data_IF_347710786133
#
_entry.id   IF_347710786133
#
_cell.length_a   1.000
_cell.length_b   1.000
_cell.length_c   1.000
_cell.angle_alpha   90.00
_cell.angle_beta   90.00
_cell.angle_gamma   90.00
#
_symmetry.space_group_name_H-M   'P 1'
#
loop_
_entity.id
_entity.type
_entity.pdbx_description
1 polymer ?
#
# COMPACT_ATOMS: atom_id res chain seq x y z
N UNK A 1 16.16 27.88 -5.61
CA UNK A 1 15.39 26.42 -5.62
C UNK A 1 14.28 26.57 -5.06
N UNK A 2 13.19 26.36 -5.21
CA UNK A 2 11.88 25.93 -4.50
C UNK A 2 12.49 24.30 -4.05
N UNK A 3 12.92 23.73 -2.94
CA UNK A 3 12.99 22.33 -2.64
C UNK A 3 11.44 22.18 -2.74
N UNK A 4 10.91 21.19 -3.74
CA UNK A 4 9.52 20.81 -3.52
C UNK A 4 9.65 19.45 -2.78
N UNK A 5 8.87 19.62 -1.16
CA UNK A 5 8.48 18.98 -0.37
C UNK A 5 7.44 17.95 -0.85
N UNK A 6 8.01 16.56 -1.57
CA UNK A 6 6.88 16.06 -1.75
C UNK A 6 6.32 15.16 -0.80
N UNK A 7 5.19 15.74 -0.49
CA UNK A 7 4.42 14.71 0.44
C UNK A 7 4.85 13.25 0.63
N UNK A 8 5.01 12.91 1.56
CA UNK A 8 5.22 11.59 2.12
C UNK A 8 4.82 11.29 2.80
N UNK A 9 3.94 9.83 3.23
CA UNK A 9 3.23 9.45 4.32
C UNK A 9 3.85 8.09 5.08
N UNK A 10 4.43 7.96 6.04
CA UNK A 10 4.69 6.36 6.45
C UNK A 10 4.37 6.24 7.73
N UNK A 11 3.36 4.77 7.85
CA UNK A 11 2.95 5.04 8.88
C UNK A 11 3.01 3.15 8.94
N UNK A 12 3.56 2.92 10.41
CA UNK A 12 3.71 1.68 11.28
C UNK A 12 2.72 1.10 11.62
N UNK A 13 2.11 -0.01 11.59
CA UNK A 13 0.70 -0.29 12.28
C UNK A 13 0.99 -2.31 12.86
N UNK A 14 0.90 -2.52 13.74
CA UNK A 14 1.05 -4.00 14.24
C UNK A 14 -0.76 -4.25 14.06
N UNK A 15 -0.32 -5.45 13.26
CA UNK A 15 -1.76 -6.60 13.30
C UNK A 15 -1.22 -7.91 13.74
N UNK A 16 -2.52 -8.28 14.13
CA UNK A 16 -2.32 -9.33 14.98
C UNK A 16 -2.69 -11.01 13.84
N UNK A 17 -2.13 -10.80 12.93
CA UNK A 17 -1.99 -12.22 11.86
C UNK A 17 -0.64 -12.31 11.40
N UNK A 18 -0.48 -13.55 10.38
CA UNK A 18 0.39 -13.80 9.80
C UNK A 18 1.14 -12.81 8.65
N UNK A 19 2.29 -12.69 9.04
CA UNK A 19 3.26 -11.99 7.80
C UNK A 19 3.01 -12.06 6.27
N UNK A 20 3.12 -13.63 6.38
CA UNK A 20 2.90 -13.89 4.63
C UNK A 20 1.46 -14.17 4.19
N UNK A 21 0.64 -14.09 5.25
CA UNK A 21 -0.43 -14.24 4.75
C UNK A 21 -1.10 -12.35 4.73
N UNK A 22 -0.61 -11.73 5.13
CA UNK A 22 -0.86 -10.23 4.51
C UNK A 22 -0.16 -9.76 3.46
N UNK A 23 0.89 -10.27 3.15
CA UNK A 23 2.12 -10.14 2.11
C UNK A 23 1.01 -10.95 0.92
N UNK A 24 0.04 -11.76 1.01
CA UNK A 24 -0.62 -12.88 0.21
C UNK A 24 -1.89 -11.49 -0.28
N UNK A 25 -2.13 -10.48 0.69
CA UNK A 25 -3.67 -10.15 0.68
C UNK A 25 -3.28 -9.12 0.20
N UNK A 26 -2.28 -8.17 0.12
CA UNK A 26 -1.53 -7.05 -0.32
C UNK A 26 -1.36 -7.03 -1.87
N UNK A 27 -0.66 -7.97 -1.79
CA UNK A 27 -0.24 -9.05 -3.33
C UNK A 27 -1.06 -9.19 -4.28
N UNK A 28 -2.67 -9.15 -3.74
CA UNK A 28 -3.52 -9.72 -4.65
C UNK A 28 -4.31 -8.72 -5.04
N UNK A 29 -3.48 -7.43 -5.84
CA UNK A 29 -4.23 -6.48 -6.18
C UNK A 29 -5.42 -6.62 -6.94
N UNK A 30 -5.93 -7.61 -8.04
CA UNK A 30 -7.24 -7.82 -8.61
C UNK A 30 -8.21 -7.83 -7.43
N UNK A 31 -8.32 -8.09 -6.49
CA UNK A 31 -9.28 -7.82 -5.19
C UNK A 31 -9.71 -6.96 -4.67
N UNK A 32 -8.84 -5.81 -4.77
CA UNK A 32 -9.05 -4.57 -4.25
C UNK A 32 -9.96 -3.97 -4.45
N UNK A 33 -10.72 -3.86 -5.45
CA UNK A 33 -11.84 -3.39 -5.63
C UNK A 33 -13.44 -4.24 -4.60
N UNK A 34 -12.97 -5.21 -4.09
CA UNK A 34 -13.68 -5.76 -3.67
C UNK A 34 -13.95 -5.14 -1.90
N UNK A 35 -13.11 -4.68 -1.45
CA UNK A 35 -12.77 -4.33 -0.30
C UNK A 35 -12.28 -2.57 0.30
N UNK A 36 -11.94 -2.14 -1.02
CA UNK A 36 -11.40 -1.00 -1.09
C UNK A 36 -12.06 0.13 -1.70
N UNK A 37 -13.10 0.46 -1.08
CA UNK A 37 -13.81 1.49 -1.87
C UNK A 37 -13.63 2.80 -2.36
N UNK A 38 -12.29 3.14 -2.32
CA UNK A 38 -11.55 4.23 -3.17
C UNK A 38 -11.03 3.51 -4.76
N UNK A 39 -10.72 2.34 -4.97
CA UNK A 39 -10.12 1.44 -5.81
C UNK A 39 -11.92 0.95 -6.61
N UNK A 40 -12.32 2.12 -7.88
CA UNK A 40 -13.47 1.04 -8.16
C UNK A 40 -13.33 -0.18 -8.98
N UNK A 41 -11.69 0.36 -9.79
CA UNK A 41 -11.84 -0.74 -11.08
C UNK A 41 -10.33 -1.15 -10.93
N UNK A 42 -9.90 -2.62 -11.28
CA UNK A 42 -8.00 -2.64 -11.45
C UNK A 42 -8.15 -3.61 -12.17
N UNK A 43 -7.09 -3.58 -13.24
CA UNK A 43 -7.05 -4.78 -14.65
C UNK A 43 -5.18 -4.35 -14.10
N UNK A 44 -4.40 -6.24 -14.44
CA UNK A 44 -3.61 -6.36 -14.54
C UNK A 44 -3.12 -5.92 -16.13
N UNK A 45 -2.02 -5.61 -16.22
CA UNK A 45 -1.51 -5.65 -17.52
C UNK A 45 0.19 -6.57 -17.55
N UNK A 46 0.78 -6.89 -18.98
CA UNK A 46 1.80 -6.83 -18.65
C UNK A 46 2.83 -7.46 -17.55
N UNK A 47 2.15 -8.66 -17.48
CA UNK A 47 2.60 -9.22 -16.24
C UNK A 47 4.19 -10.31 -17.25
N UNK A 48 5.43 -9.78 -16.44
CA UNK A 48 6.43 -10.27 -16.21
C UNK A 48 6.24 -11.49 -15.80
N UNK A 49 5.97 -11.79 -14.47
CA UNK A 49 5.77 -13.35 -13.48
C UNK A 49 4.93 -12.80 -12.37
N UNK A 50 4.69 -13.47 -11.70
CA UNK A 50 3.54 -13.73 -10.63
C UNK A 50 3.88 -12.77 -9.43
N UNK A 51 5.40 -12.25 -9.15
CA UNK A 51 5.89 -10.78 -8.72
C UNK A 51 6.48 -9.87 -8.92
N UNK A 52 5.96 -9.60 -10.67
CA UNK A 52 6.14 -8.27 -11.22
C UNK A 52 5.06 -8.36 -12.66
N UNK A 53 4.71 -7.10 -12.28
CA UNK A 53 3.61 -7.12 -13.56
C UNK A 53 2.64 -5.14 -13.15
N UNK A 54 2.23 -5.04 -14.33
CA UNK A 54 1.36 -3.42 -14.16
C UNK A 54 0.06 -3.41 -13.63
N UNK A 55 -0.14 -2.23 -13.25
CA UNK A 55 -1.41 -2.70 -12.90
C UNK A 55 -2.30 -1.02 -12.91
N UNK A 56 -3.28 -0.95 -13.54
CA UNK A 56 -4.26 0.32 -13.64
C UNK A 56 -5.26 0.38 -13.15
N UNK A 57 -5.42 1.00 -11.98
CA UNK A 57 -6.10 1.27 -10.82
C UNK A 57 -7.50 2.75 -11.30
N UNK A 58 -8.62 2.45 -11.17
CA UNK A 58 -9.41 3.78 -11.07
C UNK A 58 -9.90 4.30 -9.72
N UNK A 59 -8.97 4.70 -9.09
CA UNK A 59 -9.24 5.72 -8.02
C UNK A 59 -10.51 6.88 -7.99
N UNK A 60 -11.72 6.40 -7.06
CA UNK A 60 -12.49 7.05 -7.29
C UNK A 60 -12.69 7.81 -5.66
N UNK A 61 -13.17 9.24 -5.46
CA UNK A 61 -13.58 9.68 -3.82
C UNK A 61 -14.01 11.04 -4.38
N UNK A 62 -15.00 11.03 -4.25
CA UNK A 62 -16.15 12.58 -4.05
C UNK A 62 -15.82 12.78 -5.72
N UNK A 63 -15.17 13.79 -5.92
CA UNK A 63 -15.39 14.44 -7.45
C UNK A 63 -13.98 14.06 -8.25
N UNK A 64 -12.95 13.15 -7.56
CA UNK A 64 -11.93 12.36 -8.13
C UNK A 64 -12.42 11.14 -8.54
N UNK A 65 -11.81 11.13 -9.70
CA UNK A 65 -12.08 9.90 -10.49
C UNK A 65 -10.68 9.95 -11.91
N UNK A 66 -9.77 8.74 -11.24
CA UNK A 66 -8.75 8.72 -11.77
C UNK A 66 -8.13 7.65 -12.36
N UNK A 67 -7.31 7.42 -13.76
CA UNK A 67 -6.82 6.13 -14.01
C UNK A 67 -4.71 6.52 -12.99
N UNK A 68 -4.78 5.48 -12.53
CA UNK A 68 -3.29 5.26 -11.56
C UNK A 68 -2.74 4.12 -12.47
N UNK A 69 -1.77 4.50 -13.17
CA UNK A 69 -0.85 3.39 -14.38
C UNK A 69 0.48 2.81 -13.10
N UNK A 70 0.67 1.82 -12.71
CA UNK A 70 1.84 1.17 -11.96
C UNK A 70 2.46 0.00 -11.87
N UNK A 71 3.41 0.05 -11.67
CA UNK A 71 4.49 -1.13 -11.96
C UNK A 71 4.19 -2.03 -10.60
N UNK A 72 3.75 -3.10 -10.36
CA UNK A 72 4.27 -4.03 -8.58
C UNK A 72 5.12 -4.79 -8.58
N UNK A 73 6.29 -4.93 -7.57
CA UNK A 73 7.49 -5.86 -8.01
C UNK A 73 7.30 -6.30 -6.57
N UNK A 74 6.97 -7.84 -6.43
CA UNK A 74 7.01 -8.28 -4.92
C UNK A 74 8.25 -9.07 -4.71
N UNK A 75 8.63 -8.86 -3.36
CA UNK A 75 9.95 -9.67 -3.08
C UNK A 75 8.99 -10.65 -2.08
N UNK A 76 8.91 -11.74 -1.91
CA UNK A 76 8.33 -12.78 -0.77
C UNK A 76 9.53 -13.15 -0.13
N UNK A 77 10.92 -13.00 -0.15
CA UNK A 77 11.84 -13.43 0.47
C UNK A 77 11.90 -12.39 1.94
N UNK A 78 11.95 -10.87 1.22
CA UNK A 78 11.60 -9.75 2.06
C UNK A 78 10.61 -9.28 2.69
N UNK A 79 9.47 -10.09 2.20
CA UNK A 79 8.33 -9.59 2.38
C UNK A 79 7.74 -7.98 2.38
N UNK A 80 8.11 -7.59 1.28
CA UNK A 80 7.80 -6.36 0.55
C UNK A 80 7.07 -6.49 -0.52
N UNK A 81 6.68 -5.26 -0.56
CA UNK A 81 5.74 -4.75 -2.36
C UNK A 81 6.26 -3.19 -2.62
N UNK A 82 6.65 -2.91 -3.17
CA UNK A 82 7.40 -1.90 -4.01
C UNK A 82 6.08 -1.42 -5.38
N UNK A 83 6.02 -0.22 -5.15
CA UNK A 83 4.83 0.15 -6.14
C UNK A 83 5.49 1.73 -6.58
N UNK A 84 5.39 1.36 -8.20
CA UNK A 84 5.75 3.31 -8.52
C UNK A 84 4.76 3.10 -10.01
N UNK A 85 5.52 4.97 -10.23
CA UNK A 85 3.85 4.92 -11.60
C UNK A 85 4.91 4.11 -12.59
N UNK A 86 3.84 3.99 -13.67
CA UNK A 86 4.31 3.03 -15.08
C UNK A 86 4.12 4.02 -16.09
N UNK A 87 4.91 4.30 -17.06
CA UNK A 87 4.57 4.91 -18.14
C UNK A 87 4.60 6.61 -17.94
N UNK A 88 3.99 7.02 -18.81
CA UNK A 88 3.52 7.90 -19.09
C UNK A 88 2.32 8.84 -19.44
N UNK A 89 1.35 7.51 -19.61
CA UNK A 89 0.17 8.06 -19.57
C UNK A 89 -0.78 7.89 -17.98
N UNK A 90 -1.84 8.32 -17.76
CA UNK A 90 -2.95 8.61 -16.51
C UNK A 90 -2.60 9.61 -15.64
N UNK A 91 -3.02 10.02 -14.53
CA UNK A 91 -3.25 10.96 -13.84
C UNK A 91 -1.92 11.03 -12.95
N UNK A 92 -1.15 10.13 -13.10
CA UNK A 92 -0.09 10.47 -12.20
C UNK A 92 0.89 11.15 -13.00
N UNK A 93 1.59 12.18 -12.24
CA UNK A 93 3.06 12.58 -12.13
C UNK A 93 4.17 11.50 -11.16
N UNK A 94 3.86 11.56 -10.24
CA UNK A 94 4.89 10.48 -9.94
C UNK A 94 4.01 9.59 -8.34
N UNK A 95 4.31 8.01 -8.22
CA UNK A 95 4.25 7.36 -7.08
C UNK A 95 5.19 6.53 -7.18
N UNK A 96 5.26 6.41 -5.84
CA UNK A 96 6.25 4.88 -5.28
C UNK A 96 5.42 4.83 -3.52
N UNK A 97 5.32 3.98 -3.29
CA UNK A 97 4.75 2.68 -2.26
C UNK A 97 5.50 1.57 -2.12
N UNK A 98 5.87 1.45 -0.98
CA UNK A 98 6.46 0.43 -0.27
C UNK A 98 5.42 0.16 0.98
N UNK A 99 5.58 -1.59 0.82
CA UNK A 99 4.79 -2.12 1.99
C UNK A 99 6.34 -2.93 2.59
N UNK A 100 6.71 -2.96 3.94
CA UNK A 100 7.29 -4.12 4.60
C UNK A 100 6.37 -4.87 5.40
N UNK A 101 6.02 -6.19 5.79
CA UNK A 101 5.78 -6.86 6.73
C UNK A 101 6.78 -7.81 7.44
N UNK A 102 6.97 -7.05 8.56
CA UNK A 102 7.78 -7.57 9.12
C UNK A 102 6.94 -8.67 10.38
N UNK A 103 7.53 -9.91 10.31
CA UNK A 103 7.21 -11.23 11.56
C UNK A 103 7.80 -10.39 12.97
N UNK A 104 6.92 -10.67 13.34
CA UNK A 104 7.13 -10.23 15.24
C UNK A 104 7.64 -11.92 15.66
N UNK A 105 8.30 -11.82 17.02
CA UNK A 105 8.59 -12.88 17.63
C UNK A 105 7.45 -13.95 17.72
N UNK A 106 6.21 -13.40 18.39
CA UNK A 106 5.22 -13.94 18.61
C UNK A 106 4.12 -14.41 17.90
N UNK A 107 4.71 -14.31 16.27
CA UNK A 107 4.06 -14.53 14.82
C UNK A 107 2.69 -13.57 14.01
N UNK A 108 2.87 -12.59 14.95
CA UNK A 108 2.37 -11.08 14.43
C UNK A 108 2.78 -10.53 13.42
N UNK A 109 2.51 -9.64 13.38
CA UNK A 109 3.22 -8.71 11.73
C UNK A 109 3.22 -6.71 12.65
N UNK A 110 4.27 -6.51 12.15
CA UNK A 110 4.72 -5.24 12.08
C UNK A 110 4.67 -4.61 10.58
N UNK A 111 3.27 -4.07 10.24
CA UNK A 111 3.16 -3.30 9.12
C UNK A 111 3.81 -2.16 8.46
N UNK A 112 4.91 -1.66 8.01
CA UNK A 112 5.47 -0.83 7.49
C UNK A 112 4.64 -0.40 6.12
N UNK A 113 4.01 0.80 6.26
CA UNK A 113 3.75 1.39 4.37
C UNK A 113 4.13 3.04 4.40
N UNK A 114 4.86 2.90 3.90
CA UNK A 114 5.36 4.17 2.87
C UNK A 114 4.57 4.42 1.53
N UNK A 115 4.05 5.97 1.21
CA UNK A 115 3.69 6.16 0.03
C UNK A 115 4.00 7.96 -0.25
N UNK A 116 4.47 7.68 -1.41
CA UNK A 116 4.43 9.11 -2.18
C UNK A 116 3.58 9.47 -3.50
N UNK A 117 2.95 10.27 -3.81
CA UNK A 117 2.32 10.38 -4.80
C UNK A 117 1.54 12.04 -5.00
N UNK A 118 1.91 12.14 -6.49
CA UNK A 118 1.50 13.03 -7.16
C UNK A 118 1.12 13.43 -8.37
N UNK A 119 -0.10 14.29 -8.82
CA UNK A 119 -1.34 14.36 -9.78
C UNK A 119 -0.64 15.27 -10.80
N UNK A 120 -0.61 15.21 -12.08
CA UNK A 120 -0.54 16.03 -13.05
C UNK A 120 -1.57 17.07 -13.23
N UNK A 121 -2.60 17.19 -12.58
CA UNK A 121 -3.65 18.16 -12.73
C UNK A 121 -3.81 18.60 -11.38
N UNK A 122 -3.26 20.20 -11.59
CA UNK A 122 -3.83 21.12 -10.77
C UNK A 122 -5.12 21.83 -10.61
N UNK A 123 -5.76 21.71 -9.85
CA UNK A 123 -5.90 21.85 -8.37
C UNK A 123 -5.96 20.23 -7.63
N UNK A 124 -6.59 19.11 -8.92
CA UNK A 124 -6.24 17.79 -8.02
C UNK A 124 -5.36 17.31 -7.08
N UNK A 125 -4.03 17.61 -7.58
CA UNK A 125 -2.95 17.61 -6.84
C UNK A 125 -2.80 18.07 -5.26
N UNK A 126 -3.15 19.27 -5.18
CA UNK A 126 -3.26 20.24 -3.67
C UNK A 126 -4.41 19.46 -3.29
N UNK A 127 -5.28 18.75 -3.64
CA UNK A 127 -6.76 17.89 -2.97
C UNK A 127 -6.32 16.78 -2.39
N UNK A 128 -5.32 15.92 -2.86
CA UNK A 128 -4.63 15.09 -2.75
C UNK A 128 -3.84 14.89 -1.88
N UNK A 129 -2.68 15.74 -1.83
CA UNK A 129 -1.89 16.26 -0.76
C UNK A 129 -2.30 16.85 0.14
N UNK A 130 -3.21 17.31 0.31
CA UNK A 130 -3.49 17.66 1.76
C UNK A 130 -4.43 16.84 2.56
N UNK A 131 -5.06 15.73 1.50
CA UNK A 131 -5.56 14.21 2.30
C UNK A 131 -4.70 13.44 2.43
N UNK A 132 -3.58 13.23 1.84
CA UNK A 132 -3.02 12.19 1.59
C UNK A 132 -2.58 10.71 3.16
N UNK A 133 -2.80 11.57 4.17
CA UNK A 133 -2.89 10.53 5.48
C UNK A 133 -3.99 10.41 5.51
N UNK A 134 -5.11 11.09 5.41
CA UNK A 134 -6.51 10.01 5.47
C UNK A 134 -6.78 9.07 4.42
N UNK A 135 -6.23 9.35 3.18
CA UNK A 135 -6.38 8.19 1.67
C UNK A 135 -5.41 7.03 2.51
N UNK A 136 -4.27 7.41 3.26
CA UNK A 136 -3.25 6.44 3.80
C UNK A 136 -4.16 5.35 4.91
N UNK A 137 -4.69 6.45 5.90
CA UNK A 137 -5.54 5.56 6.65
C UNK A 137 -6.82 4.60 6.30
N UNK A 138 -7.90 5.57 5.32
CA UNK A 138 -8.93 4.74 4.87
C UNK A 138 -8.39 3.11 4.30
N UNK A 139 -7.20 3.02 3.27
CA UNK A 139 -6.70 2.41 2.48
C UNK A 139 -6.22 0.70 3.67
N UNK A 140 -4.73 1.27 5.18
CA UNK A 140 -4.89 0.74 6.22
C UNK A 140 -6.11 -0.15 6.72
N UNK A 141 -7.00 0.57 7.13
CA UNK A 141 -8.18 0.04 7.84
C UNK A 141 -9.16 -0.95 6.77
N UNK A 142 -9.14 -0.69 5.81
CA UNK A 142 -9.75 -1.50 4.72
C UNK A 142 -9.15 -3.12 4.39
N UNK A 143 -7.72 -2.85 4.61
CA UNK A 143 -7.11 -3.97 4.70
C UNK A 143 -6.86 -4.56 6.04
N UNK A 144 -6.95 -4.11 7.03
CA UNK A 144 -7.17 -5.26 8.81
C UNK A 144 -8.20 -5.39 8.38
N UNK A 145 -9.12 -4.60 7.69
CA UNK A 145 -10.81 -5.11 8.00
C UNK A 145 -10.60 -6.24 7.12
N UNK A 146 -10.26 -6.34 5.73
CA UNK A 146 -10.32 -7.63 5.11
C UNK A 146 -9.22 -8.61 5.70
N UNK A 147 -8.37 -8.66 6.28
CA UNK A 147 -7.86 -9.42 7.18
C UNK A 147 -8.53 -10.09 8.11
N UNK A 148 -8.79 -9.81 8.81
CA UNK A 148 -9.96 -10.11 9.66
C UNK A 148 -10.97 -10.87 9.10
N UNK A 149 -11.60 -10.66 8.09
CA UNK A 149 -12.61 -11.45 7.16
C UNK A 149 -11.99 -12.46 6.82
N UNK A 150 -10.84 -12.86 6.38
CA UNK A 150 -10.32 -14.01 5.68
C UNK A 150 -8.98 -14.73 6.72
N UNK A 151 -8.65 -14.37 7.44
CA UNK A 151 -7.39 -14.60 8.45
C UNK A 151 -8.02 -14.97 9.69
N UNK A 152 -7.38 -15.91 10.37
CA UNK A 152 -7.16 -16.09 11.94
C UNK A 152 -5.86 -15.34 12.64
N UNK A 153 -6.60 -14.87 13.67
CA UNK A 153 -5.67 -13.80 14.47
C UNK A 153 -4.40 -15.27 15.23
N UNK A 154 -3.18 -14.55 15.23
CA UNK A 154 -2.04 -15.56 15.82
C UNK A 154 -2.25 -15.58 17.03
N UNK A 155 -1.53 -15.76 17.87
CA UNK A 155 -1.27 -15.97 19.35
C UNK A 155 -0.79 -14.92 20.16
N UNK A 156 -1.64 -14.52 21.01
CA UNK A 156 -1.92 -13.13 21.73
C UNK A 156 -0.48 -13.07 23.05
N UNK A 157 0.38 -13.70 22.63
CA UNK A 157 1.52 -13.30 23.41
C UNK A 157 2.10 -11.83 23.07
N UNK A 158 2.19 -11.02 23.89
CA UNK A 158 2.32 -9.26 24.42
C UNK A 158 3.64 -9.30 23.55
N UNK A 159 4.05 -8.16 22.58
CA UNK A 159 5.42 -7.42 22.13
C UNK A 159 5.25 -6.56 22.38
N UNK A 160 6.66 -5.92 22.28
CA UNK A 160 7.18 -4.73 21.99
C UNK A 160 7.43 -4.57 20.64
N UNK A 161 6.35 -4.15 19.45
CA UNK A 161 6.85 -4.24 17.76
C UNK A 161 7.68 -3.25 17.92
N UNK A 162 7.49 -2.07 18.08
CA UNK A 162 8.46 -0.46 17.84
C UNK A 162 9.67 -0.89 18.01
N UNK A 163 10.33 -1.65 19.56
CA UNK A 163 11.59 -2.42 19.74
C UNK A 163 12.08 -3.63 19.07
N UNK A 164 11.30 -4.24 18.69
CA UNK A 164 11.62 -5.53 17.49
C UNK A 164 11.61 -4.65 15.83
N UNK A 165 10.93 -3.67 15.65
CA UNK A 165 11.06 -3.08 14.34
C UNK A 165 12.87 -2.69 14.46
N UNK A 166 12.69 -1.67 15.57
CA UNK A 166 14.22 -1.74 15.83
C UNK A 166 15.55 -2.07 15.69
N UNK A 167 15.70 -3.25 15.86
CA UNK A 167 16.44 -4.37 15.76
C UNK A 167 16.43 -4.61 14.44
N UNK A 168 15.40 -4.63 13.53
CA UNK A 168 15.01 -4.99 12.48
C UNK A 168 15.36 -4.16 11.13
N UNK A 169 15.11 -2.97 11.18
CA UNK A 169 15.10 -2.05 10.37
C UNK A 169 16.64 -1.32 10.50
N UNK A 170 17.37 -2.02 9.95
CA UNK A 170 18.91 -1.44 9.55
C UNK A 170 18.71 -0.34 8.51
#
# INVERSE_FOLDING_TARGET
KKIQVMPSVKLIKHLEYDADDLLSLVANVEDYPKFINLISALRIKNRSNINNFEAEAVVSYKLLRECFKSRVMIDPKKRSIFVEKSGDGGALKSLTNKWVFYKLSNGSTAVLFEVDVSLKAFPLNLLVQSRINRYSEIIMEAFESRASELFRKVNKCGVDFIKEIEVLSI
#
